data_IF_815411090515
#
_entry.id   IF_815411090515
#
_cell.length_a   1.000
_cell.length_b   1.000
_cell.length_c   1.000
_cell.angle_alpha   90.00
_cell.angle_beta   90.00
_cell.angle_gamma   90.00
#
_symmetry.space_group_name_H-M   'P 1'
#
loop_
_entity.id
_entity.type
_entity.pdbx_description
1 polymer ?
#
# COMPACT_ATOMS: atom_id res chain seq x y z
N UNK A 1 -15.42 -19.90 -4.60
CA UNK A 1 -16.02 -18.88 -4.76
C UNK A 1 -15.61 -18.46 -3.14
N UNK A 2 -14.63 -16.95 -3.24
CA UNK A 2 -14.68 -16.33 -1.72
C UNK A 2 -15.34 -15.48 -1.15
N UNK A 3 -16.15 -15.71 -0.14
CA UNK A 3 -17.37 -15.09 0.25
C UNK A 3 -16.94 -13.53 0.71
N UNK A 4 -17.97 -12.37 0.91
CA UNK A 4 -17.47 -10.85 1.38
C UNK A 4 -16.89 -11.13 2.66
N UNK A 5 -17.42 -11.98 3.67
CA UNK A 5 -16.05 -12.07 5.24
C UNK A 5 -15.03 -13.08 4.96
N UNK A 6 -14.66 -13.75 3.89
CA UNK A 6 -13.72 -14.14 3.69
C UNK A 6 -12.86 -13.05 3.08
N UNK A 7 -12.91 -12.77 2.14
CA UNK A 7 -12.18 -11.68 1.28
C UNK A 7 -12.16 -9.95 2.78
N UNK A 8 -12.90 -9.76 3.34
CA UNK A 8 -12.99 -8.94 4.91
C UNK A 8 -11.56 -9.42 5.92
N UNK A 9 -11.56 -10.83 6.23
CA UNK A 9 -10.86 -11.47 6.79
C UNK A 9 -9.08 -11.75 6.34
N UNK A 10 -8.95 -11.57 5.63
CA UNK A 10 -8.09 -13.11 4.07
C UNK A 10 -7.09 -11.95 3.23
N UNK A 11 -7.59 -10.90 3.36
CA UNK A 11 -6.78 -9.97 2.50
C UNK A 11 -6.44 -8.98 3.36
N UNK A 12 -4.85 -8.43 3.21
CA UNK A 12 -4.43 -7.62 4.10
C UNK A 12 -4.54 -6.28 3.86
N UNK A 13 -4.52 -5.48 4.88
CA UNK A 13 -4.92 -4.37 4.79
C UNK A 13 -3.36 -3.10 4.42
N UNK A 14 -3.61 -2.30 3.84
CA UNK A 14 -2.50 -1.19 3.40
C UNK A 14 -1.68 -0.56 5.07
N UNK A 15 -2.78 -0.72 6.30
CA UNK A 15 -2.64 -0.01 6.98
C UNK A 15 -2.09 -1.12 8.28
N UNK A 16 -2.49 -2.49 7.90
CA UNK A 16 -1.19 -3.67 8.85
C UNK A 16 0.23 -2.76 9.18
N UNK A 17 0.93 -3.30 10.44
CA UNK A 17 1.85 -3.23 10.64
C UNK A 17 2.74 -4.78 9.97
N UNK A 18 4.09 -4.39 10.03
CA UNK A 18 4.72 -5.86 9.63
C UNK A 18 4.27 -6.89 10.17
N UNK A 19 4.35 -6.83 11.55
CA UNK A 19 4.20 -8.27 12.33
C UNK A 19 3.07 -8.90 11.95
N UNK A 20 1.71 -7.89 11.89
CA UNK A 20 0.44 -8.37 11.23
C UNK A 20 0.50 -8.76 9.47
N UNK A 21 1.06 -8.63 8.87
CA UNK A 21 1.01 -8.86 7.33
C UNK A 21 2.46 -10.16 7.11
N UNK A 22 3.33 -10.14 8.43
CA UNK A 22 3.71 -11.89 8.46
C UNK A 22 2.65 -12.76 8.86
N UNK A 23 2.32 -12.86 9.90
CA UNK A 23 1.12 -13.22 10.24
C UNK A 23 -0.01 -13.87 9.39
N UNK A 24 -0.39 -12.78 8.66
CA UNK A 24 -1.11 -13.01 7.66
C UNK A 24 -0.95 -13.80 6.22
N UNK A 25 0.46 -13.40 6.30
CA UNK A 25 0.88 -14.17 4.75
C UNK A 25 0.81 -15.87 5.50
N UNK A 26 1.63 -15.81 6.62
CA UNK A 26 1.60 -17.07 7.47
C UNK A 26 0.49 -17.90 7.34
N UNK A 27 -0.81 -17.44 8.29
CA UNK A 27 -1.99 -18.15 7.23
C UNK A 27 -2.68 -18.84 6.37
N UNK A 28 -1.85 -18.43 5.04
CA UNK A 28 -1.56 -18.60 3.50
C UNK A 28 -0.56 -20.07 3.55
N UNK A 29 0.15 -20.43 4.79
CA UNK A 29 1.82 -21.18 3.67
C UNK A 29 2.44 -20.19 3.24
N UNK A 30 2.56 -18.93 3.77
CA UNK A 30 3.72 -18.03 2.64
C UNK A 30 4.51 -17.20 3.48
N UNK A 31 5.87 -17.61 3.34
CA UNK A 31 6.78 -17.13 4.52
C UNK A 31 7.18 -15.51 4.69
N UNK A 32 7.94 -15.02 5.09
CA UNK A 32 8.60 -13.23 5.06
C UNK A 32 9.14 -13.17 3.64
N UNK A 33 9.57 -14.05 2.94
CA UNK A 33 10.21 -13.95 1.97
C UNK A 33 9.69 -13.90 0.75
N UNK A 34 8.26 -14.67 0.52
CA UNK A 34 7.05 -14.75 -0.05
C UNK A 34 6.13 -13.17 0.24
N UNK A 35 6.32 -12.68 1.64
CA UNK A 35 5.62 -11.47 1.78
C UNK A 35 6.13 -10.72 0.83
N UNK A 36 7.81 -10.57 1.10
CA UNK A 36 8.59 -9.45 -0.09
C UNK A 36 8.78 -9.40 -1.01
N UNK A 37 9.07 -10.94 -1.51
CA UNK A 37 8.71 -11.31 -3.06
C UNK A 37 7.12 -10.61 -3.76
N UNK A 38 6.42 -11.12 -3.39
CA UNK A 38 4.89 -10.46 -3.65
C UNK A 38 4.37 -8.56 -3.93
N UNK A 39 5.42 -8.20 -2.15
CA UNK A 39 5.03 -6.66 -1.94
C UNK A 39 5.65 -6.11 -3.60
N UNK A 40 6.44 -7.07 -4.22
CA UNK A 40 7.13 -6.32 -5.81
C UNK A 40 6.55 -5.56 -6.45
N UNK A 41 4.92 -6.84 -6.50
CA UNK A 41 3.63 -6.11 -7.50
C UNK A 41 3.68 -4.84 -7.21
N UNK A 42 3.86 -3.88 -6.52
CA UNK A 42 3.79 -2.66 -6.11
C UNK A 42 4.48 -1.69 -7.34
N UNK A 43 5.49 -2.61 -7.96
CA UNK A 43 6.22 -2.12 -8.56
C UNK A 43 5.80 -1.07 -9.79
N UNK A 44 4.30 -1.78 -10.03
CA UNK A 44 3.52 -1.37 -11.20
C UNK A 44 1.72 -0.93 -10.75
N UNK A 45 1.34 -0.18 -11.06
CA UNK A 45 0.02 0.27 -10.50
C UNK A 45 -0.35 1.25 -9.87
N UNK A 46 -1.58 1.15 -9.34
CA UNK A 46 -1.65 2.70 -9.08
C UNK A 46 -2.72 2.74 -7.41
N UNK A 47 -2.59 3.19 -6.29
CA UNK A 47 -3.59 3.61 -5.33
C UNK A 47 -4.26 4.73 -4.82
N UNK A 48 -4.91 5.16 -4.71
CA UNK A 48 -6.18 6.22 -4.25
C UNK A 48 -5.70 6.95 -2.63
N UNK A 49 -5.52 8.02 -2.77
CA UNK A 49 -5.35 9.21 -1.89
C UNK A 49 -5.55 8.37 -0.60
N UNK A 50 -6.89 8.35 -0.36
CA UNK A 50 -7.09 7.40 0.96
C UNK A 50 -6.05 6.57 1.68
N UNK A 51 -6.02 5.33 1.01
CA UNK A 51 -4.49 4.38 1.18
C UNK A 51 -3.38 4.51 1.99
N UNK A 52 -2.81 5.83 1.58
CA UNK A 52 -1.68 6.51 1.72
C UNK A 52 -1.27 7.87 2.51
N UNK A 53 -2.95 8.41 2.32
CA UNK A 53 -2.85 9.95 3.25
C UNK A 53 -2.05 9.90 4.43
N UNK A 54 -2.38 9.05 5.33
CA UNK A 54 -1.89 8.99 6.61
C UNK A 54 -0.36 8.86 7.07
N UNK A 55 0.14 8.07 5.81
CA UNK A 55 1.60 8.01 6.22
C UNK A 55 2.07 9.46 5.37
N UNK A 56 1.79 10.20 4.60
CA UNK A 56 2.57 11.50 3.93
C UNK A 56 2.01 12.20 4.81
N UNK A 57 1.27 12.48 5.92
CA UNK A 57 0.91 13.98 6.65
C UNK A 57 1.50 13.30 8.46
N UNK A 58 1.34 12.55 8.58
CA UNK A 58 1.40 11.77 10.01
C UNK A 58 2.80 10.95 10.35
N UNK A 59 3.24 10.41 9.30
CA UNK A 59 4.49 9.58 9.32
C UNK A 59 5.51 10.00 9.32
N UNK A 60 6.93 9.63 10.09
CA UNK A 60 7.94 9.92 9.73
C UNK A 60 9.15 9.22 9.31
N UNK A 61 8.48 8.45 8.68
CA UNK A 61 9.04 6.91 7.76
C UNK A 61 9.00 7.02 6.50
N UNK A 62 8.73 8.62 5.71
CA UNK A 62 8.49 9.01 4.81
C UNK A 62 9.81 10.16 4.49
N UNK A 63 10.25 10.02 3.40
CA UNK A 63 11.26 10.76 2.63
C UNK A 63 10.01 12.23 2.71
N UNK A 64 10.84 13.38 3.36
CA UNK A 64 9.98 14.69 3.31
C UNK A 64 9.54 15.32 1.97
N UNK A 65 10.21 15.00 0.88
CA UNK A 65 10.49 15.72 -0.43
C UNK A 65 9.57 15.04 -1.01
N UNK A 66 9.31 13.56 -1.10
CA UNK A 66 8.71 12.58 -1.69
C UNK A 66 6.98 12.70 -0.92
N UNK A 67 7.15 13.10 0.02
CA UNK A 67 5.98 13.45 0.98
C UNK A 67 4.93 14.49 0.27
N UNK A 68 5.77 15.99 0.27
CA UNK A 68 5.27 17.35 -0.21
C UNK A 68 5.28 16.91 -1.56
N UNK A 69 5.97 16.14 -2.34
CA UNK A 69 5.42 16.02 -3.96
C UNK A 69 3.82 14.93 -3.86
N UNK A 70 3.65 14.32 -3.07
CA UNK A 70 2.51 13.32 -3.18
C UNK A 70 1.17 14.48 -2.61
N UNK A 71 1.59 14.93 -1.36
CA UNK A 71 0.47 15.99 -1.10
C UNK A 71 -0.17 17.10 -2.09
N UNK A 72 0.69 17.24 -3.07
CA UNK A 72 0.15 18.31 -4.15
C UNK A 72 -0.97 17.31 -5.02
N UNK A 73 -1.01 16.04 -5.13
CA UNK A 73 -2.26 15.47 -5.88
C UNK A 73 -3.12 14.68 -4.48
N UNK A 74 -2.73 14.90 -3.32
CA UNK A 74 -3.85 14.31 -2.09
C UNK A 74 -3.73 15.18 -1.47
N UNK A 75 -5.16 16.12 -1.20
CA UNK A 75 -5.29 17.04 0.26
C UNK A 75 -5.62 16.40 1.26
N UNK A 76 -5.27 16.87 2.40
CA UNK A 76 -5.29 16.13 3.98
C UNK A 76 -6.77 16.42 3.78
N UNK A 77 -7.51 17.30 3.02
CA UNK A 77 -9.40 16.61 3.58
C UNK A 77 -10.17 16.21 2.08
N UNK A 78 -10.26 15.25 1.68
CA UNK A 78 -11.27 15.34 0.14
C UNK A 78 -10.07 14.41 -0.49
N UNK A 79 -11.00 13.97 -1.88
CA UNK A 79 -9.69 13.99 -3.00
C UNK A 79 -9.00 12.40 -2.36
N UNK A 80 -10.64 11.36 -1.96
CA UNK A 80 -9.95 10.32 -1.57
C UNK A 80 -9.87 9.21 -2.73
N UNK A 81 -10.35 9.54 -3.58
CA UNK A 81 -10.43 8.24 -4.99
C UNK A 81 -8.94 9.11 -6.33
N UNK A 82 -8.50 10.23 -5.97
CA UNK A 82 -7.48 10.74 -6.54
C UNK A 82 -6.11 9.38 -6.75
N UNK A 83 -5.94 9.01 -7.60
CA UNK A 83 -4.63 8.03 -7.87
C UNK A 83 -3.52 8.18 -8.18
N UNK A 84 -2.27 7.83 -7.57
CA UNK A 84 -1.15 7.93 -7.87
C UNK A 84 -0.57 6.80 -7.86
N UNK A 85 0.29 6.16 -8.18
CA UNK A 85 1.44 5.54 -8.87
C UNK A 85 2.29 4.38 -7.75
N UNK A 86 2.29 3.66 -7.50
CA UNK A 86 2.84 2.83 -6.52
C UNK A 86 4.38 3.35 -6.68
N UNK A 87 4.97 3.20 -7.48
CA UNK A 87 6.10 3.30 -7.82
C UNK A 87 6.49 4.94 -8.34
N UNK A 88 7.45 5.44 -8.16
CA UNK A 88 7.79 6.95 -8.09
C UNK A 88 7.92 7.80 -9.14
N UNK A 89 8.91 6.30 -10.02
CA UNK A 89 9.35 6.44 -11.66
C UNK A 89 8.04 6.60 -12.62
N UNK A 90 6.65 6.08 -12.23
CA UNK A 90 5.64 5.37 -12.91
C UNK A 90 5.64 4.95 -14.62
N UNK A 91 6.98 3.99 -14.49
CA UNK A 91 7.14 2.89 -15.63
C UNK A 91 6.04 2.39 -15.81
N UNK A 92 5.33 2.06 -15.20
CA UNK A 92 4.08 0.72 -15.51
C UNK A 92 4.91 -0.48 -16.01
N UNK A 93 6.08 -1.05 -15.40
CA UNK A 93 6.56 -1.85 -16.14
C UNK A 93 7.40 -2.86 -14.55
N UNK A 94 7.29 -3.69 -14.75
CA UNK A 94 7.69 -4.98 -14.03
C UNK A 94 9.55 -4.95 -13.74
N UNK A 95 10.12 -4.81 -12.75
CA UNK A 95 11.94 -4.58 -12.72
C UNK A 95 12.15 -6.30 -12.40
#
# INVERSE_FOLDING_TARGET
MASKQDANTQIPSPFMDLPALITKFQSHRLGVRDLVALSGAHTIGFAACFLFRNRIYNETNCDPDFATSRQASCPHIGGDNNIAPLEYQNTNSFR
#
